data_IF_656248931028
#
_entry.id   IF_656248931028
#
_cell.length_a   1.000
_cell.length_b   1.000
_cell.length_c   1.000
_cell.angle_alpha   90.00
_cell.angle_beta   90.00
_cell.angle_gamma   90.00
#
_symmetry.space_group_name_H-M   'P 1'
#
loop_
_entity.id
_entity.type
_entity.pdbx_description
1 polymer ?
#
# COMPACT_ATOMS: atom_id res chain seq x y z
N UNK A 1 -12.95 19.14 32.61
CA UNK A 1 -13.90 19.21 31.53
C UNK A 1 -13.44 19.28 30.06
N UNK A 2 -12.11 19.50 29.91
CA UNK A 2 -11.50 19.34 28.64
C UNK A 2 -10.35 18.35 28.40
N UNK A 3 -10.22 17.61 29.61
CA UNK A 3 -9.25 16.45 29.34
C UNK A 3 -10.19 14.93 28.40
N UNK A 4 -12.00 15.23 28.93
CA UNK A 4 -12.83 13.66 27.99
C UNK A 4 -12.68 14.76 26.49
N UNK A 5 -12.35 15.52 26.10
CA UNK A 5 -12.96 15.73 24.58
C UNK A 5 -11.51 15.62 24.01
N UNK A 6 -10.52 15.75 24.45
CA UNK A 6 -9.13 15.60 23.69
C UNK A 6 -8.83 13.93 23.80
N UNK A 7 -9.61 13.07 24.75
CA UNK A 7 -9.66 11.95 25.04
C UNK A 7 -10.06 11.12 23.32
N UNK A 8 -11.79 11.49 23.54
CA UNK A 8 -12.51 11.30 22.64
C UNK A 8 -11.94 11.43 21.18
N UNK A 9 -11.88 13.24 20.90
CA UNK A 9 -11.15 13.62 19.40
C UNK A 9 -9.85 12.09 18.99
N UNK A 10 -8.80 11.48 19.61
CA UNK A 10 -7.67 11.34 19.40
C UNK A 10 -8.31 9.53 19.39
N UNK A 11 -9.40 9.48 20.40
CA UNK A 11 -9.93 7.96 19.79
C UNK A 11 -10.67 7.41 18.67
N UNK A 12 -11.62 9.00 18.08
CA UNK A 12 -11.94 9.23 16.88
C UNK A 12 -10.86 8.86 15.64
N UNK A 13 -9.91 9.92 15.75
CA UNK A 13 -8.39 9.62 14.63
C UNK A 13 -8.25 8.37 14.78
N UNK A 14 -8.47 7.66 15.95
CA UNK A 14 -7.51 6.19 15.88
C UNK A 14 -8.45 4.89 15.09
N UNK A 15 -10.01 5.42 15.38
CA UNK A 15 -10.52 4.54 14.67
C UNK A 15 -10.82 4.48 13.20
N UNK A 16 -10.47 5.90 12.59
CA UNK A 16 -10.04 6.42 11.33
C UNK A 16 -9.13 5.85 10.88
N UNK A 17 -7.99 5.87 11.32
CA UNK A 17 -6.93 5.09 10.89
C UNK A 17 -6.44 3.70 10.89
N UNK A 18 -7.28 3.26 12.18
CA UNK A 18 -7.91 1.47 12.21
C UNK A 18 -8.46 1.39 11.20
N UNK A 19 -9.48 1.54 10.60
CA UNK A 19 -10.47 1.66 9.32
C UNK A 19 -9.68 1.90 8.00
N UNK A 20 -8.96 2.78 7.86
CA UNK A 20 -8.36 3.09 6.74
C UNK A 20 -7.07 1.70 6.49
N UNK A 21 -6.62 2.17 7.54
CA UNK A 21 -5.44 0.76 7.18
C UNK A 21 -6.00 -0.87 6.92
N UNK A 22 -7.30 -1.47 7.90
CA UNK A 22 -7.77 -2.27 7.41
C UNK A 22 -8.12 -2.57 6.27
N UNK A 23 -8.92 -1.34 5.60
CA UNK A 23 -9.13 -1.28 4.07
C UNK A 23 -8.13 -1.67 3.37
N UNK A 24 -6.91 -0.97 3.10
CA UNK A 24 -5.77 -0.87 2.77
C UNK A 24 -5.50 -2.57 2.56
N UNK A 25 -5.25 -3.14 4.08
CA UNK A 25 -4.81 -4.83 4.12
C UNK A 25 -5.67 -5.33 3.71
N UNK A 26 -6.93 -5.39 3.48
CA UNK A 26 -8.37 -5.89 2.67
C UNK A 26 -7.45 -5.83 1.19
N UNK A 27 -7.70 -4.72 0.69
CA UNK A 27 -7.19 -4.60 -0.63
C UNK A 27 -5.71 -5.79 -1.42
N UNK A 28 -4.93 -5.42 -0.08
CA UNK A 28 -3.60 -6.21 -0.60
C UNK A 28 -3.86 -7.70 -0.39
N UNK A 29 -4.71 -8.08 0.12
CA UNK A 29 -4.81 -9.57 0.46
C UNK A 29 -5.59 -10.38 -0.84
N UNK A 30 -6.37 -9.31 -1.53
CA UNK A 30 -7.19 -10.09 -2.19
C UNK A 30 -6.76 -11.17 -3.21
N UNK A 31 -7.77 -12.70 -2.97
CA UNK A 31 -6.93 -14.03 -3.34
C UNK A 31 -6.55 -13.82 -4.64
N UNK A 32 -6.48 -13.34 -5.86
CA UNK A 32 -6.59 -13.25 -7.22
C UNK A 32 -5.08 -12.89 -7.52
N UNK A 33 -4.62 -11.95 -6.68
CA UNK A 33 -3.04 -11.55 -7.04
C UNK A 33 -2.54 -12.81 -7.00
N UNK A 34 -2.49 -13.62 -5.53
CA UNK A 34 -1.87 -14.90 -5.36
C UNK A 34 -2.08 -16.72 -5.92
N UNK A 35 -3.32 -16.54 -6.46
CA UNK A 35 -3.71 -17.70 -6.92
C UNK A 35 -3.88 -17.59 -8.44
N UNK A 36 -4.01 -16.52 -9.03
CA UNK A 36 -4.06 -16.46 -10.44
C UNK A 36 -3.17 -15.58 -10.96
N UNK A 37 -2.79 -14.44 -10.56
CA UNK A 37 -1.33 -13.56 -11.30
C UNK A 37 -0.30 -14.01 -10.55
N UNK A 38 -0.09 -15.16 -9.55
CA UNK A 38 1.08 -15.91 -9.24
C UNK A 38 2.12 -14.86 -8.70
N UNK A 39 1.79 -13.43 -7.72
CA UNK A 39 2.86 -13.18 -6.83
C UNK A 39 2.50 -13.85 -5.68
N UNK A 40 4.02 -14.19 -5.34
CA UNK A 40 4.39 -14.94 -4.05
C UNK A 40 3.86 -15.17 -3.53
N UNK A 41 3.30 -15.98 -2.47
CA UNK A 41 2.74 -15.80 -1.36
C UNK A 41 3.99 -16.41 -0.26
N UNK A 42 4.53 -15.60 0.15
CA UNK A 42 5.48 -15.16 1.24
C UNK A 42 5.64 -14.06 1.57
N UNK A 43 6.56 -13.75 3.56
CA UNK A 43 6.33 -12.87 3.27
C UNK A 43 7.29 -11.34 3.04
N UNK A 44 7.89 -11.58 2.01
CA UNK A 44 8.07 -10.21 1.22
C UNK A 44 7.03 -9.99 -0.16
N UNK A 45 6.59 -11.39 -0.62
CA UNK A 45 5.48 -10.77 -1.77
C UNK A 45 4.04 -10.28 -1.43
N UNK A 46 4.19 -10.50 0.36
CA UNK A 46 2.89 -9.80 0.84
C UNK A 46 3.52 -8.41 1.13
N UNK A 47 4.41 -8.58 1.38
CA UNK A 47 5.28 -6.99 1.69
C UNK A 47 5.17 -5.81 0.49
N UNK A 48 5.44 -6.79 -1.06
CA UNK A 48 5.26 -5.93 -2.30
C UNK A 48 3.93 -5.49 -2.13
N UNK A 49 2.50 -6.49 -2.21
CA UNK A 49 1.41 -5.77 -2.49
C UNK A 49 0.59 -5.11 -1.32
N UNK A 50 1.10 -4.88 -0.13
CA UNK A 50 1.06 -4.06 0.82
C UNK A 50 1.67 -2.52 0.46
N UNK A 51 2.42 -3.13 0.49
CA UNK A 51 3.71 -1.71 -0.07
C UNK A 51 2.75 -0.76 -1.70
N UNK A 52 2.50 -1.33 -2.41
CA UNK A 52 1.35 -0.99 -3.44
C UNK A 52 0.42 -0.66 -3.46
N UNK A 53 -0.28 -0.96 -2.57
CA UNK A 53 -1.36 -0.44 -1.57
C UNK A 53 -1.57 0.57 -1.08
N UNK A 54 -0.36 0.29 -0.32
CA UNK A 54 -0.08 1.68 0.57
C UNK A 54 0.39 3.15 -0.03
N UNK A 55 1.37 3.00 -1.48
CA UNK A 55 1.51 3.88 -2.19
C UNK A 55 0.17 4.50 -3.17
N UNK A 56 -0.77 3.44 -3.28
CA UNK A 56 -1.70 3.87 -4.39
C UNK A 56 -2.61 5.16 -3.10
N UNK A 57 -2.82 4.80 -2.19
CA UNK A 57 -3.07 6.06 -1.01
C UNK A 57 -2.43 7.32 -0.79
N UNK A 58 -1.11 6.36 -0.33
CA UNK A 58 -0.41 8.02 -0.36
C UNK A 58 -0.10 9.18 -1.86
N UNK A 59 -0.37 8.30 -2.39
CA UNK A 59 -0.29 8.96 -4.04
C UNK A 59 -1.65 9.83 -4.29
N UNK A 60 -2.86 9.40 -3.83
CA UNK A 60 -4.29 9.85 -3.64
C UNK A 60 -3.88 10.90 -2.86
N UNK A 61 -3.80 11.10 -1.45
CA UNK A 61 -3.44 11.87 -0.38
C UNK A 61 -2.11 13.18 -0.80
N UNK A 62 -1.84 12.94 -2.04
CA UNK A 62 -0.49 14.26 -2.47
C UNK A 62 -1.06 15.01 -2.78
N UNK A 63 -0.59 16.24 -2.41
CA UNK A 63 -1.05 17.69 -2.37
C UNK A 63 -2.35 17.81 -1.82
N UNK A 64 -2.42 16.99 -0.92
CA UNK A 64 -3.68 17.57 -0.14
C UNK A 64 -3.27 18.02 1.40
N UNK A 65 -3.61 18.72 2.25
CA UNK A 65 -3.13 19.37 3.26
C UNK A 65 -3.82 19.23 4.51
N UNK A 66 -3.56 19.69 5.91
CA UNK A 66 -4.60 19.36 7.25
C UNK A 66 -4.70 17.70 7.36
N UNK A 67 -6.17 17.98 7.58
CA UNK A 67 -6.13 16.42 8.25
C UNK A 67 -5.82 14.90 7.44
N UNK A 68 -5.90 15.45 6.11
CA UNK A 68 -5.73 14.32 5.20
C UNK A 68 -4.11 14.13 5.21
N UNK A 69 -3.23 15.04 4.74
CA UNK A 69 -1.62 14.90 5.20
C UNK A 69 -1.82 14.08 6.44
N UNK A 70 -2.32 14.70 7.75
CA UNK A 70 -1.75 13.48 9.06
C UNK A 70 -2.58 12.61 8.66
N UNK A 71 -3.75 12.15 8.51
CA UNK A 71 -3.84 10.80 8.01
C UNK A 71 -2.73 9.84 7.54
N UNK A 72 -2.44 10.21 5.99
CA UNK A 72 -1.19 9.89 5.32
C UNK A 72 0.03 9.69 6.12
N UNK A 73 0.62 10.55 7.08
CA UNK A 73 1.32 10.44 7.81
C UNK A 73 1.30 9.30 8.92
N UNK A 74 -0.04 9.04 9.54
CA UNK A 74 -0.06 8.31 10.75
C UNK A 74 -0.35 7.04 10.00
N UNK A 75 -1.20 6.44 8.53
CA UNK A 75 -0.60 5.74 7.83
C UNK A 75 0.62 4.81 7.50
N UNK A 76 1.37 5.86 7.14
CA UNK A 76 2.60 5.50 6.71
C UNK A 76 3.35 5.09 7.85
N UNK A 77 3.47 5.50 8.99
CA UNK A 77 3.72 4.98 10.04
C UNK A 77 3.54 3.55 11.15
N UNK A 78 1.97 3.54 10.80
CA UNK A 78 1.52 2.03 10.85
C UNK A 78 1.70 0.88 10.25
N UNK A 79 1.76 1.64 8.85
CA UNK A 79 2.75 0.72 8.06
C UNK A 79 3.89 -0.04 8.17
N UNK A 80 4.68 0.88 8.86
CA UNK A 80 6.44 0.63 8.82
C UNK A 80 6.35 0.09 10.56
N UNK A 81 5.62 0.10 10.93
CA UNK A 81 5.38 -0.30 12.61
C UNK A 81 4.87 -2.07 12.19
N UNK A 82 3.89 -2.04 11.61
CA UNK A 82 3.94 -3.29 11.16
C UNK A 82 4.55 -4.20 10.18
N UNK A 83 5.70 -3.82 9.57
CA UNK A 83 6.28 -4.55 8.71
C UNK A 83 7.23 -4.84 9.36
N UNK A 84 8.17 -3.72 11.31
CA UNK A 84 8.79 -4.08 11.64
C UNK A 84 8.10 -5.19 12.72
N UNK A 85 7.05 -5.62 13.01
CA UNK A 85 6.19 -6.63 13.95
C UNK A 85 6.70 -7.73 13.34
N UNK A 86 5.63 -7.89 11.79
CA UNK A 86 6.25 -8.88 10.91
C UNK A 86 7.62 -9.78 10.86
N UNK A 87 8.71 -9.03 11.09
CA UNK A 87 10.08 -9.29 11.05
C UNK A 87 10.59 -10.07 12.02
N UNK A 88 10.06 -9.69 13.53
CA UNK A 88 10.30 -9.82 14.64
C UNK A 88 9.47 -11.49 14.93
N UNK A 89 8.18 -11.55 14.13
CA UNK A 89 7.27 -12.47 14.19
C UNK A 89 8.09 -13.59 13.48
N UNK A 90 8.88 -13.59 12.45
CA UNK A 90 10.03 -14.01 11.65
C UNK A 90 10.93 -14.55 12.40
N UNK A 91 10.73 -14.52 13.56
CA UNK A 91 12.10 -14.85 14.60
C UNK A 91 13.42 -13.69 14.49
N UNK A 92 13.36 -12.24 13.36
CA UNK A 92 14.49 -11.38 13.40
C UNK A 92 14.23 -10.47 15.05
N UNK A 93 15.49 -10.89 15.39
CA UNK A 93 15.72 -10.06 16.78
C UNK A 93 15.95 -8.91 16.52
N UNK A 94 15.99 -8.31 17.47
CA UNK A 94 16.45 -6.60 17.83
C UNK A 94 18.09 -6.10 17.09
N UNK A 95 18.93 -7.01 17.32
CA UNK A 95 20.19 -6.85 15.87
C UNK A 95 19.48 -6.54 14.62
N UNK A 96 19.04 -7.33 14.43
CA UNK A 96 18.59 -8.13 13.06
C UNK A 96 17.36 -6.60 12.25
N UNK A 97 16.73 -6.32 13.28
CA UNK A 97 15.67 -5.25 12.47
C UNK A 97 15.79 -4.01 12.04
N UNK A 98 16.66 -3.62 12.51
CA UNK A 98 16.70 -2.12 12.35
C UNK A 98 17.46 -2.20 10.76
N UNK A 99 18.52 -3.22 10.64
CA UNK A 99 18.90 -3.13 9.11
C UNK A 99 18.18 -3.71 7.88
N UNK A 100 17.09 -4.39 8.25
CA UNK A 100 15.85 -5.27 7.64
C UNK A 100 15.18 -3.96 7.50
N UNK A 101 14.73 -3.28 8.18
CA UNK A 101 13.90 -2.13 8.02
C UNK A 101 14.65 -1.11 6.81
N UNK A 102 15.79 -0.62 7.43
CA UNK A 102 16.33 -0.18 6.42
C UNK A 102 16.41 -0.36 5.29
N UNK A 103 16.58 -1.56 4.89
CA UNK A 103 16.23 -2.14 3.28
C UNK A 103 14.98 -2.32 2.93
N UNK A 104 14.11 -2.45 3.25
CA UNK A 104 12.55 -2.62 3.63
C UNK A 104 12.13 -1.05 3.19
N UNK A 105 12.67 0.43 3.82
CA UNK A 105 12.14 1.59 3.51
C UNK A 105 12.76 1.67 1.97
N UNK A 106 13.83 1.44 2.06
CA UNK A 106 14.99 2.18 0.39
C UNK A 106 14.03 0.88 -0.73
N UNK A 107 13.63 -0.19 -0.26
CA UNK A 107 13.13 -0.84 -1.57
C UNK A 107 11.19 -0.12 -1.44
N UNK A 108 10.58 0.15 -0.48
CA UNK A 108 9.22 0.96 -0.49
C UNK A 108 9.88 2.19 -1.47
N UNK A 109 10.17 3.09 -1.14
CA UNK A 109 10.79 4.86 -1.97
C UNK A 109 11.12 4.41 -2.70
N UNK A 110 12.53 3.73 -3.02
CA UNK A 110 12.72 3.11 -4.78
C UNK A 110 12.22 2.72 -5.25
N UNK A 111 10.76 2.38 -5.05
CA UNK A 111 10.06 1.48 -6.18
C UNK A 111 8.72 2.64 -6.17
N UNK A 112 8.43 3.09 -5.46
CA UNK A 112 7.04 3.93 -5.66
C UNK A 112 7.51 5.17 -6.74
N UNK A 113 8.88 5.77 -6.50
CA UNK A 113 9.08 6.70 -7.74
C UNK A 113 8.56 6.00 -9.11
N UNK A 114 9.16 4.52 -9.00
CA UNK A 114 9.11 4.14 -10.52
C UNK A 114 7.57 3.96 -11.05
N UNK A 115 6.60 3.82 -10.21
CA UNK A 115 5.16 3.24 -10.35
C UNK A 115 4.29 4.68 -10.38
N UNK A 116 5.04 5.92 -9.93
CA UNK A 116 4.73 7.19 -9.73
C UNK A 116 5.01 8.07 -10.96
N UNK A 117 6.39 8.00 -11.70
CA UNK A 117 6.68 8.24 -13.06
C UNK A 117 5.76 7.25 -14.18
N UNK A 118 5.50 5.99 -13.82
CA UNK A 118 4.70 5.33 -15.21
C UNK A 118 3.05 5.64 -15.23
N UNK A 119 2.36 6.30 -14.05
CA UNK A 119 1.27 6.70 -13.81
C UNK A 119 1.12 8.28 -14.17
N UNK A 120 1.56 9.05 -14.01
CA UNK A 120 1.75 10.26 -14.19
C UNK A 120 1.80 10.44 -15.78
N UNK A 121 2.60 9.32 -16.60
CA UNK A 121 2.73 9.46 -17.79
C UNK A 121 1.85 8.72 -18.84
N UNK A 122 1.00 8.05 -17.85
CA UNK A 122 0.26 7.06 -18.51
C UNK A 122 1.23 6.19 -19.53
N UNK A 123 2.15 5.61 -19.10
CA UNK A 123 2.87 4.65 -19.54
C UNK A 123 2.37 3.15 -18.36
N UNK A 124 1.93 2.12 -19.28
CA UNK A 124 1.56 1.20 -18.81
C UNK A 124 2.66 0.54 -18.85
N UNK A 125 3.53 -0.04 -20.15
CA UNK A 125 4.53 -0.76 -20.60
C UNK A 125 5.67 -0.62 -19.18
N UNK A 126 5.76 0.73 -19.15
CA UNK A 126 6.86 0.99 -18.15
C UNK A 126 6.67 0.36 -16.68
N UNK A 127 4.75 0.61 -16.52
CA UNK A 127 4.63 0.70 -14.74
C UNK A 127 4.64 -1.40 -14.90
N UNK A 128 3.87 -2.08 -16.17
CA UNK A 128 3.99 -3.15 -15.83
C UNK A 128 5.28 -4.10 -15.84
N UNK A 129 6.66 -2.86 -16.20
CA UNK A 129 8.14 -3.62 -16.17
C UNK A 129 8.43 -3.28 -14.95
N UNK A 130 8.33 -2.25 -14.10
CA UNK A 130 8.32 -1.78 -13.05
C UNK A 130 7.75 -3.03 -11.67
N UNK A 131 6.72 -3.17 -12.33
CA UNK A 131 5.77 -4.46 -11.26
C UNK A 131 6.59 -5.66 -11.54
N UNK A 132 6.95 -6.14 -12.67
CA UNK A 132 7.60 -7.83 -12.95
C UNK A 132 8.62 -7.16 -11.98
N UNK A 133 9.99 -6.48 -12.26
CA UNK A 133 10.73 -6.47 -11.88
C UNK A 133 10.89 -6.57 -10.12
N UNK A 134 9.44 -5.66 -9.25
CA UNK A 134 9.73 -5.97 -8.16
C UNK A 134 9.25 -6.80 -7.27
N UNK A 135 7.81 -7.55 -7.58
CA UNK A 135 7.30 -8.15 -7.10
C UNK A 135 7.70 -10.01 -7.80
N UNK A 136 8.47 -9.92 -9.10
CA UNK A 136 8.99 -11.26 -9.20
C UNK A 136 10.21 -10.87 -9.69
N UNK A 137 11.15 -10.93 -9.56
CA UNK A 137 12.62 -10.30 -10.05
C UNK A 137 12.94 -11.95 -10.14
N UNK A 138 12.87 -12.76 -9.90
CA UNK A 138 13.47 -13.63 -10.13
C UNK A 138 12.89 -14.78 -11.41
N UNK A 139 11.49 -14.37 -11.59
CA UNK A 139 10.47 -14.95 -12.81
C UNK A 139 10.73 -14.89 -14.05
N UNK A 140 12.24 -14.78 -14.33
CA UNK A 140 12.34 -13.94 -15.75
C UNK A 140 11.38 -13.12 -16.78
N UNK A 141 10.21 -13.96 -16.84
CA UNK A 141 9.28 -13.33 -17.46
C UNK A 141 7.99 -14.11 -16.77
N UNK A 142 6.66 -12.78 -16.52
CA UNK A 142 5.81 -12.58 -15.85
C UNK A 142 4.71 -12.57 -16.57
N UNK A 143 4.01 -13.44 -16.80
CA UNK A 143 2.94 -13.12 -17.93
C UNK A 143 1.54 -12.25 -17.34
N UNK A 144 1.00 -12.81 -15.88
CA UNK A 144 0.31 -11.58 -15.20
C UNK A 144 0.50 -10.63 -14.51
N UNK A 145 2.15 -9.86 -15.53
CA UNK A 145 2.40 -8.60 -14.78
C UNK A 145 1.74 -7.18 -15.83
N UNK A 146 0.94 -7.28 -16.46
CA UNK A 146 0.06 -6.77 -17.27
C UNK A 146 -1.29 -6.70 -16.47
N UNK A 147 -1.76 -7.36 -16.15
CA UNK A 147 -3.06 -7.96 -15.33
C UNK A 147 -3.11 -6.75 -14.14
N UNK A 148 -1.70 -6.99 -13.30
CA UNK A 148 -1.10 -6.06 -11.68
C UNK A 148 -1.07 -4.52 -12.20
N UNK A 149 -0.42 -4.35 -13.54
CA UNK A 149 -0.53 -2.75 -14.46
C UNK A 149 -2.00 -2.14 -14.61
N UNK A 150 -2.51 -3.10 -15.38
CA UNK A 150 -4.29 -2.55 -15.18
C UNK A 150 -5.07 -2.58 -14.19
N UNK A 151 -5.11 -3.10 -13.00
CA UNK A 151 -5.41 -3.16 -11.73
C UNK A 151 -4.74 -2.08 -11.22
N UNK A 152 -3.17 -1.71 -10.95
CA UNK A 152 -2.81 -0.43 -10.39
C UNK A 152 -3.35 1.19 -10.99
N UNK A 153 -3.60 1.16 -12.44
CA UNK A 153 -3.84 2.41 -13.23
C UNK A 153 -5.29 2.13 -12.42
N UNK A 154 -6.06 1.33 -12.95
CA UNK A 154 -7.76 1.64 -12.30
C UNK A 154 -7.62 1.75 -11.02
N UNK A 155 -7.27 1.23 -10.24
CA UNK A 155 -7.52 1.63 -8.83
C UNK A 155 -6.88 3.53 -8.35
N UNK A 156 -5.39 3.35 -9.02
CA UNK A 156 -5.39 4.78 -9.00
C UNK A 156 -6.33 5.93 -9.65
N UNK A 157 -7.07 5.46 -10.76
CA UNK A 157 -8.19 6.48 -11.17
C UNK A 157 -9.35 6.47 -10.03
N UNK A 158 -10.06 5.06 -9.49
CA UNK A 158 -11.02 5.13 -8.98
C UNK A 158 -10.45 5.49 -7.61
N UNK A 159 -9.44 5.49 -6.91
CA UNK A 159 -8.96 6.75 -5.63
C UNK A 159 -9.10 7.81 -5.90
N UNK A 160 -8.58 8.42 -6.86
CA UNK A 160 -8.28 9.72 -7.68
C UNK A 160 -10.11 10.43 -7.57
N UNK A 161 -10.91 9.95 -8.04
CA UNK A 161 -12.42 9.92 -7.85
C UNK A 161 -12.85 9.64 -6.30
N UNK A 162 -12.43 9.35 -5.32
CA UNK A 162 -12.90 9.69 -3.87
C UNK A 162 -12.87 10.80 -3.35
N UNK A 163 -13.69 10.81 -2.69
CA UNK A 163 -13.80 12.54 -2.25
C UNK A 163 -12.89 12.51 -0.49
N UNK A 164 -12.02 13.51 -0.44
CA UNK A 164 -10.70 13.91 0.49
C UNK A 164 -11.69 13.68 2.17
N UNK A 165 -12.90 14.16 1.72
CA UNK A 165 -14.03 13.71 3.10
C UNK A 165 -14.49 12.32 3.21
N UNK A 166 -14.35 11.60 2.83
CA UNK A 166 -14.57 9.82 2.93
C UNK A 166 -13.51 9.49 3.33
N UNK A 167 -12.45 9.85 2.53
CA UNK A 167 -11.33 9.36 3.13
C UNK A 167 -10.90 9.74 5.04
N UNK A 168 -10.45 10.90 4.68
CA UNK A 168 -10.93 11.28 6.50
C UNK A 168 -11.56 11.00 7.37
N UNK A 169 -12.78 10.42 6.87
CA UNK A 169 -13.91 9.92 7.68
C UNK A 169 -13.53 8.22 7.23
N UNK A 170 -12.60 7.56 7.88
CA UNK A 170 -12.21 6.52 7.37
C UNK A 170 -12.81 5.69 6.40
N UNK A 171 -13.27 6.20 5.16
CA UNK A 171 -13.71 4.88 4.00
C UNK A 171 -13.15 4.97 2.91
N UNK A 172 -12.06 4.01 2.48
CA UNK A 172 -11.47 4.44 1.40
C UNK A 172 -11.65 2.36 0.34
N UNK A 173 -12.12 2.96 -0.70
CA UNK A 173 -12.37 1.49 -2.03
C UNK A 173 -11.75 1.58 -2.52
N UNK A 174 -11.04 0.40 -2.90
CA UNK A 174 -9.89 -0.59 -3.83
C UNK A 174 -11.07 -1.05 -5.16
N UNK A 175 -10.56 -1.21 -6.51
CA UNK A 175 -11.07 -2.28 -7.29
C UNK A 175 -10.68 -3.57 -6.85
N UNK A 176 -11.83 -4.32 -7.35
CA UNK A 176 -11.66 -6.12 -6.70
C UNK A 176 -10.87 -6.34 -8.45
N UNK A 177 -9.75 -7.23 -7.79
CA UNK A 177 -8.94 -7.75 -8.92
C UNK A 177 -9.82 -8.67 -9.46
N UNK A 178 -9.83 -8.97 -10.99
CA UNK A 178 -10.42 -9.76 -11.48
C UNK A 178 -9.63 -11.25 -12.57
N UNK A 179 -10.67 -12.05 -11.86
CA UNK A 179 -9.90 -13.15 -13.13
C UNK A 179 -10.39 -12.66 -14.55
N UNK A 180 -8.89 -13.33 -15.09
CA UNK A 180 -9.07 -13.08 -16.58
C UNK A 180 -9.25 -14.13 -16.93
N UNK A 181 -10.76 -14.65 -17.56
CA UNK A 181 -10.80 -15.85 -18.23
C UNK A 181 -9.97 -16.52 -19.47
#
# INVERSE_FOLDING_TARGET
MFQRLFGRERHANRAITDALYAQIVAAARQTVFYSHWNVPDTPLGRFEMLSLHMFLFQHRLRGEDGVAQEVAQVLIDEFFLDVDHSLRELGIGDVGVPKRMKKLAKMFYGRTAAYDDALERDDRDGLTTALARNVRPDAGTWPEAPQLADYVADASRQLAAQPTESIVAGTVAFPLAKEVD
#
